data_IF_283821304393
#
_entry.id   IF_283821304393
#
_cell.length_a   1.000
_cell.length_b   1.000
_cell.length_c   1.000
_cell.angle_alpha   90.00
_cell.angle_beta   90.00
_cell.angle_gamma   90.00
#
_symmetry.space_group_name_H-M   'P 1'
#
loop_
_entity.id
_entity.type
_entity.pdbx_description
1 polymer ?
#
# COMPACT_ATOMS: atom_id res chain seq x y z
N UNK A 1 -9.38 14.50 -1.23
CA UNK A 1 -10.21 13.21 -0.55
C UNK A 1 -9.79 12.27 -1.77
N UNK A 2 -10.74 12.64 -3.17
CA UNK A 2 -10.64 11.87 -4.22
C UNK A 2 -9.13 11.04 -4.36
N UNK A 3 -8.06 11.48 -4.50
CA UNK A 3 -6.71 11.14 -5.03
C UNK A 3 -6.47 9.80 -3.70
N UNK A 4 -6.68 10.35 -2.58
CA UNK A 4 -6.25 9.10 -1.76
C UNK A 4 -7.30 8.02 -2.02
N UNK A 5 -8.19 8.06 -1.90
CA UNK A 5 -9.58 6.83 -2.47
C UNK A 5 -8.92 6.30 -4.23
N UNK A 6 -8.59 7.00 -4.44
CA UNK A 6 -7.86 6.12 -6.12
C UNK A 6 -6.56 5.81 -5.69
N UNK A 7 -5.98 6.45 -5.46
CA UNK A 7 -4.61 5.40 -4.37
C UNK A 7 -5.03 4.24 -3.85
N UNK A 8 -5.53 3.80 -2.46
CA UNK A 8 -5.99 3.26 -2.06
C UNK A 8 -6.92 1.90 -2.98
N UNK A 9 -7.82 2.28 -3.90
CA UNK A 9 -8.30 1.28 -4.83
C UNK A 9 -7.51 0.72 -5.94
N UNK A 10 -6.39 1.69 -5.84
CA UNK A 10 -5.07 0.89 -6.95
C UNK A 10 -4.33 -0.35 -6.47
N UNK A 11 -4.26 -0.29 -4.78
CA UNK A 11 -3.58 -0.99 -3.92
C UNK A 11 -4.20 -2.32 -3.74
N UNK A 12 -5.93 -1.93 -3.75
CA UNK A 12 -6.76 -3.23 -3.18
C UNK A 12 -6.68 -3.89 -4.21
N UNK A 13 -6.72 -3.81 -5.63
CA UNK A 13 -7.65 -4.32 -6.89
C UNK A 13 -6.40 -5.53 -6.96
N UNK A 14 -5.36 -5.14 -6.77
CA UNK A 14 -4.06 -5.84 -7.41
C UNK A 14 -3.69 -7.56 -6.65
N UNK A 15 -3.85 -6.71 -5.04
CA UNK A 15 -3.43 -7.67 -3.97
C UNK A 15 -4.10 -9.03 -3.74
N UNK A 16 -5.34 -9.28 -3.98
CA UNK A 16 -6.14 -10.04 -4.03
C UNK A 16 -6.00 -11.41 -4.97
N UNK A 17 -5.02 -11.56 -6.11
CA UNK A 17 -4.74 -12.41 -6.53
C UNK A 17 -3.14 -12.73 -6.53
N UNK A 18 -3.12 -11.94 -5.74
CA UNK A 18 -1.38 -12.63 -5.61
C UNK A 18 -1.71 -13.47 -4.27
N UNK A 19 -2.24 -12.81 -3.72
CA UNK A 19 -2.34 -13.78 -2.03
C UNK A 19 -3.21 -15.15 -2.07
N UNK A 20 -4.15 -14.78 -3.10
CA UNK A 20 -4.60 -16.21 -3.62
C UNK A 20 -3.63 -17.44 -4.41
N UNK A 21 -3.11 -16.61 -5.24
CA UNK A 21 -2.22 -17.91 -5.74
C UNK A 21 -0.98 -18.22 -4.69
N UNK A 22 -0.59 -17.77 -4.36
CA UNK A 22 0.65 -17.44 -2.39
C UNK A 22 0.05 -18.50 -1.89
N UNK A 23 -1.37 -18.75 -1.58
CA UNK A 23 -2.41 -19.49 -0.42
C UNK A 23 -2.15 -20.55 -1.45
N UNK A 24 -2.86 -20.93 -2.69
CA UNK A 24 -2.57 -21.72 -3.32
C UNK A 24 -1.38 -22.99 -3.59
N UNK A 25 -0.36 -22.61 -3.36
CA UNK A 25 1.26 -22.93 -3.89
C UNK A 25 1.31 -23.44 -2.30
N UNK A 26 1.13 -22.84 -1.31
CA UNK A 26 1.12 -22.89 0.16
C UNK A 26 0.38 -24.43 0.58
N UNK A 27 -0.93 -24.34 0.19
CA UNK A 27 -1.98 -25.44 0.03
C UNK A 27 -1.27 -26.92 -0.71
N UNK A 28 -0.54 -26.74 -1.73
CA UNK A 28 -0.01 -27.12 -2.54
C UNK A 28 0.87 -28.39 -1.85
N UNK A 29 1.63 -27.39 -1.72
CA UNK A 29 3.28 -27.95 -0.96
C UNK A 29 2.64 -28.56 0.64
N UNK A 30 1.86 -28.38 1.16
CA UNK A 30 1.80 -28.53 2.31
C UNK A 30 0.62 -30.08 2.54
N UNK A 31 0.01 -29.98 0.85
CA UNK A 31 -1.37 -31.53 1.15
C UNK A 31 -0.01 -32.69 -0.40
N UNK A 32 1.08 -31.74 -0.64
CA UNK A 32 1.40 -32.68 -1.68
C UNK A 32 2.86 -32.91 -1.60
N UNK A 33 3.84 -33.84 -2.49
CA UNK A 33 5.25 -33.52 -2.72
C UNK A 33 5.86 -32.60 -3.30
N UNK A 34 4.70 -31.61 -4.09
CA UNK A 34 4.99 -30.98 -5.41
C UNK A 34 5.31 -29.51 -5.01
N UNK A 35 6.29 -28.74 -5.62
CA UNK A 35 6.90 -27.50 -5.46
C UNK A 35 5.92 -26.50 -6.20
N UNK A 36 5.41 -27.08 -7.33
CA UNK A 36 4.82 -25.99 -8.45
C UNK A 36 3.48 -26.70 -9.00
N UNK A 37 2.70 -26.13 -9.57
CA UNK A 37 1.64 -26.67 -10.81
C UNK A 37 1.89 -27.24 -11.77
N UNK A 38 2.97 -26.82 -12.48
CA UNK A 38 3.87 -27.59 -13.75
C UNK A 38 4.25 -28.45 -13.22
N UNK A 39 4.85 -29.01 -12.10
CA UNK A 39 5.42 -30.40 -11.70
C UNK A 39 4.35 -31.09 -11.62
N UNK A 40 3.36 -30.90 -10.98
CA UNK A 40 1.89 -31.31 -10.39
C UNK A 40 1.52 -31.63 -12.18
N UNK A 41 1.13 -30.77 -12.66
CA UNK A 41 0.67 -31.39 -14.91
C UNK A 41 1.76 -31.92 -15.49
N UNK A 42 3.23 -32.28 -14.94
CA UNK A 42 4.05 -32.56 -15.44
C UNK A 42 4.34 -31.71 -16.85
N UNK A 43 4.58 -30.46 -16.41
CA UNK A 43 4.36 -29.62 -18.00
C UNK A 43 5.83 -28.68 -17.70
N UNK A 44 6.19 -28.45 -18.94
CA UNK A 44 7.23 -27.14 -18.56
C UNK A 44 6.54 -25.63 -18.12
N UNK A 45 7.22 -24.94 -18.06
CA UNK A 45 6.41 -23.41 -17.72
C UNK A 45 6.29 -22.39 -18.67
N UNK A 46 6.53 -23.24 -20.08
CA UNK A 46 6.44 -22.16 -21.17
C UNK A 46 5.39 -23.33 -21.78
N UNK A 47 4.79 -24.08 -21.08
CA UNK A 47 3.21 -25.25 -21.99
C UNK A 47 2.79 -24.21 -22.29
N UNK A 48 2.33 -24.89 -23.83
CA UNK A 48 0.29 -24.22 -23.95
C UNK A 48 -0.19 -24.60 -23.21
N UNK A 49 -1.62 -23.92 -23.31
CA UNK A 49 -2.74 -23.99 -22.59
C UNK A 49 -3.35 -25.48 -22.80
N UNK A 50 -3.30 -25.83 -23.99
CA UNK A 50 -4.11 -27.19 -24.50
C UNK A 50 -3.10 -28.17 -24.24
N UNK A 51 -2.25 -27.91 -23.58
CA UNK A 51 -1.26 -29.15 -23.03
C UNK A 51 -1.22 -29.55 -21.75
N UNK A 52 -1.44 -28.19 -20.76
CA UNK A 52 -2.38 -28.23 -19.29
C UNK A 52 -3.48 -28.90 -19.36
N UNK A 53 -4.05 -28.44 -20.22
CA UNK A 53 -5.87 -29.10 -20.55
C UNK A 53 -5.82 -30.72 -20.86
N UNK A 54 -4.86 -31.00 -21.81
CA UNK A 54 -4.60 -32.37 -21.90
C UNK A 54 -4.49 -33.47 -20.57
N UNK A 55 -3.62 -32.78 -19.70
CA UNK A 55 -2.79 -33.50 -18.84
C UNK A 55 -4.12 -33.74 -17.74
N UNK A 56 -4.48 -32.17 -17.51
CA UNK A 56 -5.54 -32.03 -15.99
C UNK A 56 -6.77 -33.17 -16.21
N UNK A 57 -7.19 -33.21 -17.57
CA UNK A 57 -8.15 -34.32 -17.96
C UNK A 57 -7.68 -35.79 -18.13
N UNK A 58 -6.44 -36.43 -18.34
CA UNK A 58 -6.01 -37.24 -18.08
C UNK A 58 -5.66 -37.51 -16.51
N UNK A 59 -5.63 -36.55 -16.06
CA UNK A 59 -5.50 -36.66 -14.10
C UNK A 59 -6.39 -37.02 -13.21
N UNK A 60 -7.75 -36.15 -13.90
CA UNK A 60 -8.96 -36.46 -13.50
C UNK A 60 -9.60 -37.76 -13.58
N UNK A 61 -9.43 -38.54 -14.62
CA UNK A 61 -10.12 -40.00 -15.37
C UNK A 61 -9.12 -40.87 -14.46
N UNK A 62 -7.93 -40.53 -14.13
CA UNK A 62 -7.16 -41.68 -13.48
C UNK A 62 -7.98 -42.38 -11.96
N UNK A 63 -7.85 -43.11 -11.55
CA UNK A 63 -8.36 -44.19 -10.41
C UNK A 63 -7.67 -42.99 -9.13
N UNK A 64 -6.30 -42.60 -9.55
CA UNK A 64 -5.66 -41.71 -8.54
C UNK A 64 -5.01 -40.53 -9.21
N UNK A 65 -6.07 -39.36 -8.99
CA UNK A 65 -5.36 -38.29 -9.79
C UNK A 65 -3.67 -37.90 -9.49
N UNK A 66 -3.36 -37.67 -7.75
CA UNK A 66 -2.47 -37.43 -7.55
C UNK A 66 -1.36 -38.83 -6.71
N UNK A 67 -0.54 -39.27 -8.07
CA UNK A 67 -0.31 -40.88 -7.28
C UNK A 67 0.68 -40.44 -6.06
N UNK A 68 1.48 -39.34 -5.69
CA UNK A 68 2.44 -39.41 -4.73
C UNK A 68 1.32 -38.93 -3.29
N UNK A 69 -0.02 -38.42 -3.15
CA UNK A 69 -0.97 -38.20 -2.47
C UNK A 69 -1.41 -39.06 -1.79
N UNK A 70 -1.42 -39.39 0.03
CA UNK A 70 -2.20 -40.06 0.10
C UNK A 70 -3.66 -39.55 0.57
N UNK A 71 -4.17 -38.14 0.14
CA UNK A 71 -5.08 -37.79 0.35
C UNK A 71 -6.42 -38.33 -0.32
N UNK A 72 -7.64 -38.36 0.01
CA UNK A 72 -8.59 -38.43 -0.77
C UNK A 72 -9.24 -38.10 -2.31
N UNK A 73 -9.62 -38.92 -2.98
CA UNK A 73 -9.65 -38.07 -4.66
C UNK A 73 -10.71 -37.44 -4.68
N UNK A 74 -11.21 -36.85 -3.75
CA UNK A 74 -11.72 -35.57 -3.79
C UNK A 74 -11.26 -34.51 -3.21
N UNK A 75 -10.12 -34.56 -2.32
CA UNK A 75 -9.34 -33.18 -1.99
C UNK A 75 -8.37 -33.28 -3.23
N UNK A 76 -7.72 -34.39 -3.81
CA UNK A 76 -6.98 -34.72 -4.76
C UNK A 76 -7.47 -33.60 -5.94
N UNK A 77 -8.70 -33.60 -6.27
CA UNK A 77 -9.55 -33.12 -6.87
C UNK A 77 -9.79 -32.07 -7.57
N UNK A 78 -9.98 -31.54 -6.18
CA UNK A 78 -9.96 -30.10 -5.39
C UNK A 78 -8.77 -29.07 -5.90
N UNK A 79 -7.16 -30.08 -5.32
CA UNK A 79 -5.84 -29.34 -5.75
C UNK A 79 -5.94 -29.03 -6.91
N UNK A 80 -6.15 -30.43 -8.25
CA UNK A 80 -5.65 -30.47 -9.75
C UNK A 80 -6.75 -29.34 -10.21
N UNK A 81 -8.26 -28.66 -9.99
CA UNK A 81 -8.68 -28.01 -10.42
C UNK A 81 -8.31 -26.82 -10.09
N UNK A 82 -8.11 -26.38 -8.47
CA UNK A 82 -7.14 -24.81 -7.95
C UNK A 82 -6.59 -24.47 -9.17
N UNK A 83 -5.34 -25.62 -9.45
CA UNK A 83 -4.30 -25.35 -9.91
C UNK A 83 -4.56 -24.99 -11.28
N UNK A 84 -4.97 -25.88 -11.75
CA UNK A 84 -5.82 -25.68 -13.34
C UNK A 84 -6.77 -24.11 -13.52
N UNK A 85 -6.97 -23.64 -12.65
CA UNK A 85 -8.11 -22.85 -12.76
C UNK A 85 -6.86 -21.73 -12.39
N UNK A 86 -5.59 -21.40 -11.90
CA UNK A 86 -4.88 -20.51 -11.28
C UNK A 86 -4.12 -20.67 -12.71
N UNK A 87 -3.30 -21.58 -13.46
CA UNK A 87 -3.03 -21.52 -14.72
C UNK A 87 -3.61 -21.57 -16.24
N UNK A 88 -4.97 -21.60 -15.95
CA UNK A 88 -5.83 -20.37 -16.53
C UNK A 88 -6.23 -19.10 -16.58
N UNK A 89 -6.42 -18.68 -15.89
CA UNK A 89 -6.68 -17.07 -15.53
C UNK A 89 -5.16 -16.40 -14.92
N UNK A 90 -4.48 -17.01 -13.86
CA UNK A 90 -3.46 -16.12 -13.08
C UNK A 90 -2.35 -16.47 -13.76
N UNK A 91 -2.41 -16.75 -14.81
CA UNK A 91 -0.57 -17.61 -15.02
C UNK A 91 0.59 -16.37 -14.77
N UNK A 92 0.25 -15.04 -15.42
CA UNK A 92 1.17 -14.38 -15.29
C UNK A 92 1.27 -13.93 -13.89
N UNK A 93 0.34 -13.79 -13.01
CA UNK A 93 0.80 -13.29 -11.86
C UNK A 93 1.67 -14.76 -10.97
N UNK A 94 1.37 -16.02 -11.57
CA UNK A 94 2.01 -17.52 -11.41
C UNK A 94 3.25 -17.31 -11.20
N UNK A 95 3.69 -17.18 -12.57
CA UNK A 95 5.12 -17.30 -12.74
C UNK A 95 5.90 -15.95 -11.98
N UNK A 96 5.16 -15.07 -12.15
CA UNK A 96 5.90 -13.82 -11.11
C UNK A 96 5.90 -14.08 -9.36
N UNK A 97 5.06 -14.93 -9.24
CA UNK A 97 5.40 -15.08 -7.77
C UNK A 97 6.27 -16.34 -7.55
N UNK A 98 6.31 -17.15 -8.65
CA UNK A 98 7.52 -18.34 -8.56
C UNK A 98 9.12 -17.31 -9.30
N UNK A 99 9.02 -16.83 -9.99
CA UNK A 99 10.60 -15.63 -10.11
C UNK A 99 10.65 -15.30 -8.66
N UNK A 100 9.48 -14.58 -8.16
CA UNK A 100 9.95 -13.77 -7.11
C UNK A 100 9.86 -14.48 -5.35
N UNK A 101 9.93 -16.08 -5.14
CA UNK A 101 9.66 -16.42 -4.16
C UNK A 101 10.27 -16.09 -2.92
N UNK A 102 12.00 -15.86 -3.61
CA UNK A 102 12.27 -15.37 -2.27
C UNK A 102 11.53 -14.28 -1.55
N UNK A 103 11.20 -13.25 -1.78
CA UNK A 103 10.42 -12.14 -1.49
C UNK A 103 8.94 -12.05 -0.50
N UNK A 104 8.67 -13.40 -0.78
CA UNK A 104 7.59 -13.67 -0.49
C UNK A 104 7.24 -14.94 0.56
N UNK A 105 8.07 -15.90 0.21
CA UNK A 105 8.01 -16.90 1.22
C UNK A 105 8.67 -16.74 2.76
N UNK A 106 9.35 -15.86 2.97
CA UNK A 106 9.75 -15.58 3.93
C UNK A 106 8.96 -14.77 5.18
N UNK A 107 7.82 -15.59 5.59
CA UNK A 107 6.78 -15.23 6.64
C UNK A 107 6.81 -14.26 7.44
N UNK A 108 8.88 -14.44 8.37
CA UNK A 108 8.99 -14.33 9.54
C UNK A 108 9.70 -12.85 8.93
N UNK A 109 10.78 -12.66 8.29
CA UNK A 109 10.88 -11.38 7.76
C UNK A 109 10.24 -10.32 7.34
N UNK A 110 9.20 -11.38 6.67
CA UNK A 110 8.30 -9.97 5.83
C UNK A 110 7.37 -9.51 7.07
N UNK A 111 7.33 -9.83 8.15
CA UNK A 111 6.24 -9.77 9.09
C UNK A 111 6.79 -8.08 9.83
N UNK A 112 7.95 -8.49 10.15
CA UNK A 112 8.90 -7.47 10.95
C UNK A 112 8.83 -6.19 9.49
N UNK A 113 9.27 -6.42 8.33
CA UNK A 113 9.27 -5.00 7.51
C UNK A 113 7.83 -4.83 7.30
N UNK A 114 6.81 -5.59 7.42
CA UNK A 114 5.45 -5.12 7.12
C UNK A 114 4.98 -4.09 8.41
N UNK A 115 5.18 -4.52 9.26
CA UNK A 115 5.07 -3.56 10.62
C UNK A 115 6.21 -2.01 10.58
N UNK A 116 7.35 -1.96 9.86
CA UNK A 116 8.37 -1.04 9.63
C UNK A 116 7.44 -0.05 8.53
N UNK A 117 6.71 -1.01 7.27
CA UNK A 117 6.30 -0.24 5.87
C UNK A 117 5.09 0.38 6.77
N UNK A 118 4.39 -0.22 7.69
CA UNK A 118 3.26 0.47 8.25
C UNK A 118 3.39 1.52 9.01
N UNK A 119 4.64 1.58 9.75
CA UNK A 119 4.75 2.67 11.07
C UNK A 119 5.07 3.92 9.71
N UNK A 120 6.48 3.56 8.51
CA UNK A 120 6.74 4.41 7.79
C UNK A 120 5.55 5.17 7.54
N UNK A 121 4.61 5.10 6.87
CA UNK A 121 3.39 4.73 6.45
C UNK A 121 2.48 6.01 6.96
N UNK A 122 2.44 5.78 8.37
CA UNK A 122 1.78 6.80 9.73
C UNK A 122 2.70 7.62 9.48
N UNK A 123 3.38 7.85 9.57
CA UNK A 123 4.86 8.61 9.99
C UNK A 123 4.65 9.78 8.61
N UNK A 124 4.68 9.01 7.73
CA UNK A 124 4.59 10.20 6.28
C UNK A 124 3.19 10.67 6.16
N UNK A 125 2.27 9.80 6.92
CA UNK A 125 0.80 10.50 6.49
C UNK A 125 0.88 11.79 7.54
N UNK A 126 0.95 11.56 8.82
CA UNK A 126 0.91 12.57 9.92
C UNK A 126 2.15 13.97 9.31
N UNK A 127 3.35 13.74 8.98
CA UNK A 127 4.41 14.78 8.62
C UNK A 127 3.16 15.80 6.95
N UNK A 128 2.91 14.85 6.21
CA UNK A 128 1.97 15.06 5.07
C UNK A 128 0.71 16.06 5.49
N UNK A 129 0.25 15.74 6.77
CA UNK A 129 -0.96 16.36 7.51
C UNK A 129 -0.70 18.06 8.16
N UNK A 130 0.53 17.76 8.64
CA UNK A 130 1.21 19.01 9.13
C UNK A 130 1.81 19.97 7.94
N UNK A 131 2.06 19.17 6.93
CA UNK A 131 2.08 20.26 5.80
C UNK A 131 0.87 20.89 5.28
N UNK A 132 -0.09 20.48 5.09
CA UNK A 132 -1.17 20.59 4.68
C UNK A 132 -1.81 21.68 5.71
N UNK A 133 -1.88 21.48 6.75
CA UNK A 133 -2.31 22.06 8.19
C UNK A 133 -1.47 23.62 8.02
N UNK A 134 0.08 23.31 7.78
CA UNK A 134 1.19 24.51 7.62
C UNK A 134 0.47 25.19 6.11
N UNK A 135 0.03 24.42 4.98
CA UNK A 135 -0.50 25.27 4.09
C UNK A 135 -1.84 26.27 4.21
N UNK A 136 -2.59 25.32 4.86
CA UNK A 136 -3.54 26.59 5.18
C UNK A 136 -3.97 27.57 5.89
N UNK A 137 -3.23 27.58 6.97
CA UNK A 137 -2.46 28.64 7.80
C UNK A 137 -1.66 29.94 7.00
N UNK A 138 -1.00 29.05 6.23
CA UNK A 138 -0.09 30.19 5.55
C UNK A 138 -1.19 31.18 4.48
N UNK A 139 -2.18 30.12 3.70
CA UNK A 139 -2.78 30.68 2.25
C UNK A 139 -3.71 31.90 3.25
N UNK A 140 -4.14 31.23 4.79
CA UNK A 140 -4.75 32.51 5.53
C UNK A 140 -3.90 33.79 5.97
N UNK A 141 -2.78 33.09 6.50
CA UNK A 141 -1.39 33.99 6.69
C UNK A 141 -1.95 35.05 5.55
N UNK A 142 -1.47 34.66 4.46
CA UNK A 142 -1.35 35.60 3.14
C UNK A 142 -2.37 36.33 2.89
N UNK A 143 -3.60 36.11 3.08
CA UNK A 143 -5.08 36.75 2.43
C UNK A 143 -5.13 37.72 3.79
N UNK A 144 -4.53 37.25 4.73
CA UNK A 144 -5.34 38.69 6.16
C UNK A 144 -4.19 39.80 6.04
N UNK A 145 -3.02 39.65 5.34
CA UNK A 145 -1.98 40.91 4.79
C UNK A 145 -2.49 41.77 3.59
N UNK A 146 -4.12 41.88 3.35
CA UNK A 146 -4.73 42.74 1.86
C UNK A 146 -4.12 44.20 3.02
N UNK A 147 -3.26 44.52 2.29
CA UNK A 147 -2.51 45.33 2.39
C UNK A 147 -3.41 47.42 2.62
N UNK A 148 -3.59 47.42 4.00
CA UNK A 148 -4.07 49.03 4.31
C UNK A 148 -3.11 49.98 3.29
N UNK A 149 -3.43 50.40 2.43
CA UNK A 149 -3.10 51.67 1.72
C UNK A 149 -2.44 52.66 2.48
N UNK A 150 -1.53 53.37 3.01
CA UNK A 150 -1.15 54.54 3.48
C UNK A 150 -2.59 55.50 2.85
N UNK A 151 -3.23 56.06 3.34
CA UNK A 151 -3.83 57.07 2.72
C UNK A 151 -2.53 58.36 3.03
N UNK A 152 -2.08 58.91 2.19
CA UNK A 152 -1.14 60.04 1.98
C UNK A 152 -1.57 60.87 2.28
N UNK A 153 -1.30 62.09 3.77
CA UNK A 153 -1.62 63.00 4.31
C UNK A 153 -1.49 64.31 3.06
N UNK A 154 -2.44 64.93 2.91
CA UNK A 154 -2.74 65.78 2.91
C UNK A 154 -4.10 66.75 3.07
N UNK A 155 -4.85 67.69 3.71
CA UNK A 155 -4.53 69.15 4.12
C UNK A 155 -5.03 68.61 5.51
N UNK A 156 -4.37 69.82 6.23
CA UNK A 156 -4.69 70.57 8.14
C UNK A 156 -5.84 70.10 8.55
N UNK A 157 -6.26 70.07 9.92
CA UNK A 157 -6.55 70.35 10.72
C UNK A 157 -7.49 69.19 12.02
N UNK A 158 -6.89 69.63 13.02
CA UNK A 158 -7.77 69.27 14.58
C UNK A 158 -7.52 67.89 14.94
N UNK A 159 -7.50 67.86 16.03
CA UNK A 159 -8.02 67.35 17.16
C UNK A 159 -7.89 65.24 17.05
N UNK A 160 -6.80 64.93 18.10
CA UNK A 160 -7.22 63.07 17.81
C UNK A 160 -8.04 63.24 18.77
N UNK A 161 -8.44 61.69 18.16
CA UNK A 161 -8.94 60.86 18.83
C UNK A 161 -8.49 59.54 17.85
N UNK A 162 -7.68 58.68 18.59
CA UNK A 162 -6.91 57.82 18.43
C UNK A 162 -8.02 56.50 18.05
N UNK A 163 -8.03 56.09 16.69
CA UNK A 163 -8.00 55.10 15.69
C UNK A 163 -7.03 54.25 16.00
N UNK A 164 -7.17 53.10 17.37
CA UNK A 164 -6.01 52.00 17.00
C UNK A 164 -5.95 51.41 16.21
N UNK A 165 -5.12 51.36 15.30
CA UNK A 165 -4.80 50.47 14.01
C UNK A 165 -4.64 48.85 14.70
N UNK A 166 -5.13 48.16 15.60
CA UNK A 166 -4.79 47.19 16.53
C UNK A 166 -3.96 46.27 15.06
N UNK A 167 -2.76 46.08 14.55
CA UNK A 167 -2.40 44.68 14.17
C UNK A 167 -2.98 43.68 14.65
N UNK A 168 -3.14 43.17 14.42
CA UNK A 168 -3.59 41.71 15.24
C UNK A 168 -2.32 40.93 14.50
N UNK A 169 -1.52 40.61 15.79
CA UNK A 169 -0.53 39.96 15.06
C UNK A 169 -0.60 38.24 15.75
N UNK A 170 -1.27 37.63 14.40
CA UNK A 170 -1.35 36.37 13.67
C UNK A 170 -0.06 35.86 14.22
N UNK A 171 -0.09 35.41 14.76
CA UNK A 171 1.47 34.63 15.28
C UNK A 171 1.82 33.48 13.88
N UNK A 172 2.97 33.91 13.34
CA UNK A 172 3.74 33.28 12.29
C UNK A 172 3.56 31.90 12.09
N UNK A 173 2.70 31.35 10.77
CA UNK A 173 2.92 30.31 10.84
C UNK A 173 3.64 29.53 10.87
N UNK A 174 3.96 28.36 12.19
CA UNK A 174 4.97 27.53 12.26
C UNK A 174 4.22 25.93 11.93
N UNK A 175 5.23 25.38 11.36
CA UNK A 175 5.25 23.36 11.36
C UNK A 175 4.76 23.16 12.98
N UNK A 176 3.86 22.14 13.47
CA UNK A 176 3.95 21.96 14.14
C UNK A 176 5.10 20.90 15.44
N UNK A 177 5.48 20.04 14.44
CA UNK A 177 7.19 19.60 14.21
C UNK A 177 7.98 20.55 14.30
N UNK A 178 7.92 21.75 14.10
CA UNK A 178 8.93 22.65 14.31
C UNK A 178 8.26 23.18 15.37
N UNK A 179 7.62 23.80 15.89
CA UNK A 179 7.52 23.55 17.55
C UNK A 179 8.04 22.71 18.44
N UNK A 180 7.54 21.62 18.13
CA UNK A 180 8.08 20.59 19.44
C UNK A 180 9.18 20.24 19.36
N UNK A 181 9.84 20.72 18.00
CA UNK A 181 11.66 20.61 18.06
C UNK A 181 12.31 21.74 18.89
N UNK A 182 11.81 22.78 19.06
CA UNK A 182 12.14 24.15 19.79
C UNK A 182 11.60 24.24 21.12
N UNK A 183 11.10 23.49 21.21
CA UNK A 183 10.96 22.80 22.85
C UNK A 183 11.76 22.24 23.19
N UNK A 184 11.96 20.84 22.68
CA UNK A 184 12.67 19.87 22.91
C UNK A 184 13.92 20.52 23.10
N UNK A 185 14.31 21.38 22.18
CA UNK A 185 15.97 21.75 22.32
C UNK A 185 16.06 23.02 23.59
N UNK A 186 14.63 23.62 23.54
CA UNK A 186 14.75 24.76 25.04
C UNK A 186 15.03 23.99 26.71
N UNK A 187 14.32 22.36 26.45
CA UNK A 187 14.77 21.62 27.51
C UNK A 187 16.38 21.03 27.71
N UNK A 188 17.26 20.76 26.39
CA UNK A 188 18.35 19.97 26.38
C UNK A 188 19.41 21.36 26.87
N UNK A 189 19.20 22.43 25.98
CA UNK A 189 20.36 23.85 26.13
C UNK A 189 19.93 24.39 28.05
N UNK A 190 19.88 23.51 28.66
CA UNK A 190 20.13 24.32 29.86
C UNK A 190 20.97 23.69 30.62
#
# INVERSE_FOLDING_TARGET
>A
MFFVVFLLQVFSSGHDDWQNVMSSIKDLKNKTNFSTFYELFNVSEGASFNKIRKNYMSMIRSKQPIASSLLPKHEQINILTQGFNILRKKREAYDFVLSNSSWLYDDRKNYENTKIIIFLSILALLISLDIIYYSIRYIRYCNSYVVVKPKNKKTKGENKEGKNSSVVYTDRPQMVIYRMYMCIRSIFIK
#
